data_IF_335358164377
#
_entry.id   IF_335358164377
#
_cell.length_a   1.000
_cell.length_b   1.000
_cell.length_c   1.000
_cell.angle_alpha   90.00
_cell.angle_beta   90.00
_cell.angle_gamma   90.00
#
_symmetry.space_group_name_H-M   'P 1'
#
loop_
_entity.id
_entity.type
_entity.pdbx_description
1 polymer ?
#
# COMPACT_ATOMS: atom_id res chain seq x y z
N UNK A 1 -8.62 6.77 -47.38
CA UNK A 1 -9.11 5.61 -46.47
C UNK A 1 -7.55 5.26 -45.75
N UNK A 2 -6.66 4.96 -46.42
CA UNK A 2 -5.38 5.14 -45.86
C UNK A 2 -4.40 5.50 -44.78
N UNK A 3 -4.82 7.18 -44.55
CA UNK A 3 -4.54 8.15 -44.15
C UNK A 3 -5.21 8.28 -43.08
N UNK A 4 -6.74 8.03 -42.94
CA UNK A 4 -7.41 7.96 -41.63
C UNK A 4 -6.76 6.78 -40.92
N UNK A 5 -6.88 5.91 -41.71
CA UNK A 5 -6.85 4.55 -40.74
C UNK A 5 -5.32 4.70 -40.09
N UNK A 6 -4.38 5.45 -40.58
CA UNK A 6 -3.05 5.66 -40.07
C UNK A 6 -3.05 6.56 -38.60
N UNK A 7 -4.29 7.58 -38.68
CA UNK A 7 -4.32 8.76 -37.87
C UNK A 7 -5.36 7.88 -36.81
N UNK A 8 -5.81 7.13 -36.88
CA UNK A 8 -6.89 6.01 -35.99
C UNK A 8 -5.70 5.43 -34.95
N UNK A 9 -5.01 4.38 -35.65
CA UNK A 9 -3.66 3.70 -35.48
C UNK A 9 -2.75 4.60 -34.28
N UNK A 10 -2.83 5.88 -34.58
CA UNK A 10 -1.58 7.14 -33.88
C UNK A 10 -2.61 7.13 -32.71
N UNK A 11 -4.14 7.26 -32.80
CA UNK A 11 -4.43 7.99 -31.64
C UNK A 11 -4.78 6.25 -30.29
N UNK A 12 -4.71 5.83 -30.94
CA UNK A 12 -4.64 4.82 -30.46
C UNK A 12 -3.66 4.08 -29.30
N UNK A 13 -2.58 4.25 -29.53
CA UNK A 13 -1.11 4.40 -28.82
C UNK A 13 -1.43 5.22 -27.85
N UNK A 14 -2.08 5.93 -28.05
CA UNK A 14 -2.38 7.33 -26.39
C UNK A 14 -3.44 6.96 -25.67
N UNK A 15 -4.01 5.97 -26.18
CA UNK A 15 -5.26 5.22 -25.21
C UNK A 15 -5.05 4.72 -23.82
N UNK A 16 -3.65 4.62 -23.56
CA UNK A 16 -3.40 3.97 -22.57
C UNK A 16 -2.70 5.19 -21.46
N UNK A 17 -4.57 5.73 -21.15
CA UNK A 17 -4.12 6.43 -19.83
C UNK A 17 -4.66 5.76 -18.73
N UNK A 18 -3.57 5.29 -18.15
CA UNK A 18 -3.24 4.42 -16.85
C UNK A 18 -3.89 5.10 -15.49
N UNK A 19 -3.84 6.52 -15.86
CA UNK A 19 -4.37 7.44 -14.57
C UNK A 19 -5.61 7.11 -13.71
N UNK A 20 -5.55 6.11 -13.27
CA UNK A 20 -6.61 5.71 -11.67
C UNK A 20 -7.08 7.05 -11.74
N UNK A 21 -8.86 6.89 -11.67
CA UNK A 21 -9.61 7.96 -11.27
C UNK A 21 -9.68 8.28 -9.62
N UNK A 22 -8.58 9.98 -9.59
CA UNK A 22 -8.86 10.52 -8.14
C UNK A 22 -10.04 10.09 -7.35
N UNK A 23 -10.05 8.63 -5.59
CA UNK A 23 -10.90 9.21 -5.24
C UNK A 23 -10.81 10.25 -4.51
N UNK A 24 -12.72 10.10 -3.84
CA UNK A 24 -13.11 11.36 -3.32
C UNK A 24 -12.70 11.88 -2.02
N UNK A 25 -11.82 10.78 -1.51
CA UNK A 25 -11.14 10.36 0.16
C UNK A 25 -10.30 9.75 -0.07
N UNK A 26 -9.13 10.28 -1.22
CA UNK A 26 -7.87 9.82 -1.06
C UNK A 26 -7.37 10.34 0.28
N UNK A 27 -6.56 9.42 0.74
CA UNK A 27 -5.77 9.23 1.57
C UNK A 27 -4.58 9.48 1.23
N UNK A 28 -3.77 10.15 2.49
CA UNK A 28 -2.11 10.85 2.07
C UNK A 28 -1.39 9.74 1.83
N UNK A 29 -0.09 9.51 1.69
CA UNK A 29 0.93 8.44 1.27
C UNK A 29 1.48 8.26 2.65
N UNK A 30 1.05 9.24 3.84
CA UNK A 30 1.68 8.59 4.95
C UNK A 30 0.46 8.12 6.20
N UNK A 31 -0.74 8.85 6.17
CA UNK A 31 -1.81 7.92 6.52
C UNK A 31 -1.83 6.56 6.13
N UNK A 32 -1.87 6.09 4.60
CA UNK A 32 -2.35 4.97 4.32
C UNK A 32 -0.72 4.21 4.55
N UNK A 33 0.62 4.87 4.77
CA UNK A 33 1.41 3.98 5.25
C UNK A 33 1.47 3.26 6.77
N UNK A 34 0.37 4.55 7.49
CA UNK A 34 0.42 4.09 8.98
C UNK A 34 -0.96 3.38 9.59
N UNK A 35 -2.03 3.00 8.61
CA UNK A 35 -2.74 2.09 8.38
C UNK A 35 -2.36 0.57 8.02
N UNK A 36 -1.55 0.44 6.83
CA UNK A 36 -0.76 -0.52 6.09
C UNK A 36 0.02 -1.39 7.52
N UNK A 37 1.33 -0.23 7.99
CA UNK A 37 1.81 -0.85 9.27
C UNK A 37 0.44 -1.57 10.39
N UNK A 38 -0.52 -0.63 10.73
CA UNK A 38 -1.16 -1.36 12.04
C UNK A 38 -1.71 -2.79 11.16
N UNK A 39 -2.10 -3.14 10.07
CA UNK A 39 -2.91 -4.04 9.91
C UNK A 39 -1.87 -5.21 9.69
N UNK A 40 -0.64 -5.01 9.33
CA UNK A 40 0.93 -5.51 9.41
C UNK A 40 1.10 -6.12 10.77
N UNK A 41 0.69 -5.63 11.63
CA UNK A 41 1.04 -5.74 12.92
C UNK A 41 -0.16 -6.75 13.70
N UNK A 42 -0.89 -6.59 13.22
CA UNK A 42 -2.63 -7.29 13.63
C UNK A 42 -2.64 -8.92 13.10
N UNK A 43 -2.27 -8.70 11.26
CA UNK A 43 -2.51 -9.97 10.97
C UNK A 43 -1.05 -10.70 11.54
N UNK A 44 0.26 -10.55 11.80
CA UNK A 44 1.60 -11.16 12.34
C UNK A 44 0.77 -11.27 14.04
N UNK A 45 0.20 -10.94 14.57
CA UNK A 45 -0.86 -11.23 15.58
C UNK A 45 -0.98 -12.52 16.00
N UNK A 46 -2.06 -12.99 14.42
CA UNK A 46 -2.96 -14.70 14.23
C UNK A 46 -1.36 -15.15 14.30
N UNK A 47 -0.28 -15.45 13.77
CA UNK A 47 0.96 -16.65 13.89
C UNK A 47 0.82 -16.86 15.76
N UNK A 48 0.66 -16.10 16.26
CA UNK A 48 0.96 -16.23 17.70
C UNK A 48 -0.68 -16.62 18.36
N UNK A 49 -1.44 -16.51 17.74
CA UNK A 49 -3.21 -16.40 18.47
C UNK A 49 -3.71 -16.93 17.35
N UNK A 50 -3.76 -17.82 16.78
CA UNK A 50 -4.45 -18.62 15.79
C UNK A 50 -6.10 -18.59 15.67
N UNK A 51 -6.42 -18.67 16.93
CA UNK A 51 -8.05 -18.17 17.41
C UNK A 51 -8.23 -16.43 17.45
N UNK A 52 -7.79 -15.60 16.96
CA UNK A 52 -7.64 -13.96 16.64
C UNK A 52 -8.98 -14.17 15.39
N UNK A 53 -9.84 -13.58 15.62
CA UNK A 53 -11.23 -13.23 14.60
C UNK A 53 -10.09 -11.82 13.96
N UNK A 54 -9.47 -12.52 12.63
CA UNK A 54 -8.77 -11.30 11.72
C UNK A 54 -10.04 -10.47 11.04
N UNK A 55 -11.11 -10.99 10.90
CA UNK A 55 -11.98 -9.50 10.48
C UNK A 55 -12.21 -8.31 11.00
N UNK A 56 -12.55 -9.02 12.92
CA UNK A 56 -12.66 -8.05 13.99
C UNK A 56 -10.95 -7.03 14.30
N UNK A 57 -9.76 -7.52 14.04
CA UNK A 57 -8.86 -7.07 14.13
C UNK A 57 -8.38 -6.22 12.44
N UNK A 58 -9.00 -6.57 11.61
CA UNK A 58 -9.61 -5.26 10.26
C UNK A 58 -10.05 -4.24 10.67
N UNK A 59 -11.88 -4.71 10.99
CA UNK A 59 -12.14 -3.81 11.78
C UNK A 59 -11.69 -2.46 12.75
N UNK A 60 -10.88 -3.16 13.30
CA UNK A 60 -10.32 -2.05 14.84
C UNK A 60 -9.65 -1.52 13.94
N UNK A 61 -8.81 -1.71 13.00
CA UNK A 61 -7.85 -1.01 12.65
C UNK A 61 -8.62 0.14 11.93
N UNK A 62 -9.57 -0.35 10.81
CA UNK A 62 -10.26 1.06 10.07
C UNK A 62 -10.74 2.00 10.85
N UNK A 63 -11.63 1.43 11.94
CA UNK A 63 -12.15 2.24 13.32
C UNK A 63 -11.30 3.26 14.00
N UNK A 64 -9.93 2.74 13.90
CA UNK A 64 -8.90 3.36 14.90
C UNK A 64 -8.73 4.71 13.63
N UNK A 65 -8.38 4.10 12.36
CA UNK A 65 -8.03 5.11 11.55
C UNK A 65 -9.38 5.87 11.28
N UNK A 66 -10.36 6.26 11.71
CA UNK A 66 -11.79 6.82 11.18
C UNK A 66 -11.95 6.78 9.70
N UNK A 67 -11.77 5.38 9.09
CA UNK A 67 -11.84 5.23 7.44
C UNK A 67 -12.56 4.12 7.33
N UNK A 68 -13.12 4.47 6.51
CA UNK A 68 -13.89 2.92 5.23
C UNK A 68 -13.10 2.03 4.87
N UNK A 69 -13.63 0.17 4.97
CA UNK A 69 -12.68 0.12 3.64
C UNK A 69 -13.03 0.24 2.66
N UNK A 70 -14.26 0.94 1.95
CA UNK A 70 -14.08 1.51 0.82
C UNK A 70 -12.62 2.80 0.56
N UNK A 71 -12.99 3.71 1.60
CA UNK A 71 -11.67 4.48 1.90
C UNK A 71 -10.18 4.20 1.47
N UNK A 72 -10.26 3.07 2.16
CA UNK A 72 -9.01 2.15 2.33
C UNK A 72 -8.76 1.75 0.73
N UNK A 73 -9.43 0.80 0.01
CA UNK A 73 -9.67 0.02 -1.26
C UNK A 73 -9.18 1.24 -2.12
N UNK A 74 -9.91 2.12 -1.94
CA UNK A 74 -9.98 2.99 -3.50
C UNK A 74 -8.60 3.96 -3.21
N UNK A 75 -8.11 4.45 -2.27
CA UNK A 75 -6.24 4.74 -2.22
C UNK A 75 -5.45 4.09 -2.30
N UNK A 76 -5.82 2.89 -1.84
CA UNK A 76 -4.32 1.86 -2.33
C UNK A 76 -4.64 1.78 -3.83
N UNK A 77 -5.95 1.25 -4.69
CA UNK A 77 -6.24 1.48 -6.03
C UNK A 77 -5.85 2.66 -6.61
N UNK A 78 -5.64 3.75 -5.96
CA UNK A 78 -4.88 4.74 -6.46
C UNK A 78 -3.50 5.21 -6.72
N UNK A 79 -2.87 4.49 -5.33
CA UNK A 79 -1.41 4.46 -5.60
C UNK A 79 -0.58 3.34 -6.17
N UNK A 80 -1.45 2.12 -6.59
CA UNK A 80 -0.64 1.04 -7.27
C UNK A 80 -0.46 1.10 -8.84
N UNK A 81 -0.81 2.44 -9.24
CA UNK A 81 -0.61 2.67 -10.75
C UNK A 81 0.70 3.11 -10.88
N UNK A 82 1.38 3.92 -9.49
CA UNK A 82 2.13 4.96 -9.41
C UNK A 82 3.82 3.59 -8.85
N UNK A 83 4.16 2.96 -9.25
CA UNK A 83 5.10 2.21 -8.15
C UNK A 83 6.13 3.12 -7.41
N UNK A 84 6.72 4.24 -7.74
CA UNK A 84 7.20 5.05 -6.73
C UNK A 84 6.48 5.35 -5.76
N UNK A 85 4.99 5.84 -5.52
CA UNK A 85 4.63 6.29 -4.81
C UNK A 85 4.14 4.77 -3.92
N UNK A 86 3.72 3.80 -4.59
CA UNK A 86 3.63 2.83 -3.43
C UNK A 86 4.45 2.17 -3.28
N UNK A 87 6.07 2.06 -3.34
CA UNK A 87 7.05 1.90 -2.94
C UNK A 87 7.34 2.99 -1.62
N UNK A 88 7.10 4.02 -1.59
CA UNK A 88 7.38 4.92 -0.69
C UNK A 88 6.30 4.93 0.47
N UNK A 89 4.98 4.42 0.52
CA UNK A 89 3.75 3.92 1.08
C UNK A 89 4.69 2.98 2.27
N UNK A 90 4.97 1.62 1.54
CA UNK A 90 5.98 0.56 2.18
C UNK A 90 6.58 0.58 2.96
N UNK A 91 7.71 1.67 2.27
CA UNK A 91 8.85 1.83 2.98
C UNK A 91 9.03 2.54 4.15
N UNK A 92 7.33 3.67 4.36
CA UNK A 92 7.26 3.99 5.39
C UNK A 92 6.47 3.44 6.22
N UNK A 93 5.26 2.39 5.90
CA UNK A 93 4.71 1.56 6.74
C UNK A 93 6.07 0.55 7.50
N UNK A 94 7.32 0.42 6.99
CA UNK A 94 8.26 -0.18 7.62
C UNK A 94 8.81 0.17 8.71
N UNK A 95 9.62 1.86 8.29
CA UNK A 95 9.78 2.23 8.99
C UNK A 95 8.76 2.86 10.66
N UNK A 96 7.81 2.45 10.57
CA UNK A 96 6.86 2.80 11.62
C UNK A 96 6.86 1.61 12.43
N UNK A 97 6.84 -0.16 11.48
CA UNK A 97 6.86 -0.60 12.53
C UNK A 97 7.93 -1.02 13.39
N UNK A 98 9.31 -0.64 12.20
CA UNK A 98 10.55 -0.44 12.98
C UNK A 98 10.26 0.19 14.68
N UNK A 99 9.66 1.50 14.19
CA UNK A 99 10.11 2.29 15.58
C UNK A 99 9.39 2.04 16.57
N UNK A 100 7.91 1.12 16.63
CA UNK A 100 7.51 0.49 17.56
C UNK A 100 8.12 -0.75 18.07
N UNK A 101 8.77 -1.68 17.42
CA UNK A 101 10.15 -2.40 18.04
C UNK A 101 11.17 -2.42 17.80
N UNK A 102 12.02 -1.55 18.70
CA UNK A 102 13.59 -1.39 18.69
C UNK A 102 14.42 -2.89 18.58
N UNK A 103 13.66 -3.70 19.56
CA UNK A 103 14.78 -5.25 19.03
C UNK A 103 14.32 -5.57 17.77
N UNK A 104 13.15 -5.86 17.07
CA UNK A 104 13.32 -5.64 15.59
C UNK A 104 14.02 -5.13 14.76
N UNK A 105 14.61 -3.75 14.97
CA UNK A 105 15.29 -3.19 14.23
C UNK A 105 17.30 -3.77 14.41
N UNK A 106 17.19 -4.31 15.97
CA UNK A 106 18.50 -4.90 16.12
C UNK A 106 18.83 -6.37 15.47
N UNK A 107 17.62 -7.22 15.47
CA UNK A 107 17.83 -8.57 15.19
C UNK A 107 17.64 -8.58 13.80
N UNK A 108 17.23 -7.87 12.75
CA UNK A 108 16.73 -7.51 11.29
C UNK A 108 18.79 -7.02 11.14
N UNK A 109 19.58 -6.11 11.63
CA UNK A 109 21.13 -6.08 11.50
C UNK A 109 22.07 -6.96 12.01
N UNK A 110 21.41 -7.65 13.04
CA UNK A 110 22.27 -8.94 13.60
C UNK A 110 22.33 -10.14 12.20
N UNK A 111 21.01 -10.18 11.55
CA UNK A 111 21.06 -11.66 10.73
C UNK A 111 20.66 -11.28 9.42
N UNK A 112 21.22 -9.61 9.10
CA UNK A 112 21.74 -9.11 7.68
C UNK A 112 20.22 -9.04 6.62
N UNK A 113 19.10 -9.11 7.18
CA UNK A 113 17.80 -9.12 6.43
C UNK A 113 17.60 -8.02 6.29
N UNK A 114 18.57 -6.56 6.01
CA UNK A 114 18.49 -5.17 5.48
C UNK A 114 17.92 -5.67 4.30
N UNK A 115 17.63 -4.51 3.53
CA UNK A 115 16.95 -4.21 2.33
C UNK A 115 18.04 -4.38 1.38
N UNK A 116 17.80 -5.02 0.40
CA UNK A 116 18.55 -5.04 -1.07
C UNK A 116 17.88 -4.60 -1.88
N UNK A 117 17.94 -3.08 -2.14
CA UNK A 117 17.00 -2.02 -2.81
C UNK A 117 17.45 -2.58 -4.48
N UNK A 118 17.56 -3.93 -4.58
CA UNK A 118 17.89 -4.16 -5.85
C UNK A 118 16.78 -5.44 -6.61
N UNK A 119 16.13 -4.67 -6.99
CA UNK A 119 14.66 -5.93 -8.32
C UNK A 119 15.00 -4.27 -9.40
#
# INVERSE_FOLDING_TARGET
MKKIFVMVLFLALFSCNNSAEKPKNLMSKEKLSEVIADFAIYEQTYVIQPKMDLEDANLFVLKKHNISARDFKDSYNYYIHDSKSLNEIYDNAKKIILEKDPKMKEYLKKNKFEDNPKQ
#
